data_IF_382461286197
#
_entry.id   IF_382461286197
#
_cell.length_a   1.000
_cell.length_b   1.000
_cell.length_c   1.000
_cell.angle_alpha   90.00
_cell.angle_beta   90.00
_cell.angle_gamma   90.00
#
_symmetry.space_group_name_H-M   'P 1'
#
loop_
_entity.id
_entity.type
_entity.pdbx_description
1 polymer ?
#
# COMPACT_ATOMS: atom_id res chain seq x y z
N UNK A 1 -8.52 9.33 -21.72
CA UNK A 1 -6.95 8.33 -21.21
C UNK A 1 -7.09 9.75 -20.90
N UNK A 2 -6.68 9.77 -19.44
CA UNK A 2 -6.13 10.83 -18.60
C UNK A 2 -4.70 9.84 -18.32
N UNK A 3 -3.77 9.83 -19.44
CA UNK A 3 -2.04 10.13 -18.91
C UNK A 3 -1.77 10.77 -17.80
N UNK A 4 -1.83 10.04 -16.50
CA UNK A 4 -1.18 10.29 -15.29
C UNK A 4 0.12 9.80 -15.23
N UNK A 5 0.66 11.43 -15.77
CA UNK A 5 1.98 10.96 -16.23
C UNK A 5 2.73 10.66 -14.54
N UNK A 6 3.27 9.35 -14.39
CA UNK A 6 3.72 9.37 -13.25
C UNK A 6 5.30 9.36 -12.97
N UNK A 7 5.65 10.55 -12.88
CA UNK A 7 7.20 10.69 -12.94
C UNK A 7 7.94 9.97 -12.31
N UNK A 8 9.06 10.24 -12.67
CA UNK A 8 10.90 9.54 -12.03
C UNK A 8 11.03 10.15 -11.21
N UNK A 9 11.20 9.76 -9.96
CA UNK A 9 11.65 10.46 -8.17
C UNK A 9 12.20 11.43 -8.30
N UNK A 10 12.56 12.65 -7.82
CA UNK A 10 13.59 13.54 -7.82
C UNK A 10 14.29 13.07 -7.29
N UNK A 11 15.60 13.32 -7.58
CA UNK A 11 17.34 12.61 -6.83
C UNK A 11 16.96 12.95 -5.42
N UNK A 12 16.53 14.40 -4.84
CA UNK A 12 16.32 14.67 -3.85
C UNK A 12 14.76 14.97 -3.49
N UNK A 13 14.57 14.69 -2.23
CA UNK A 13 13.71 14.20 -2.01
C UNK A 13 12.60 15.28 -0.69
N UNK A 14 12.00 16.40 -0.66
CA UNK A 14 11.83 17.20 0.03
C UNK A 14 10.27 16.88 0.24
N UNK A 15 9.68 16.37 2.05
CA UNK A 15 8.47 15.87 2.10
C UNK A 15 8.21 17.31 3.38
N UNK A 16 7.14 18.40 2.75
CA UNK A 16 6.67 19.64 3.20
C UNK A 16 5.64 18.58 4.18
N UNK A 17 5.40 19.52 5.47
CA UNK A 17 4.75 19.07 6.47
C UNK A 17 3.18 18.99 5.89
N UNK A 18 2.78 19.10 4.79
CA UNK A 18 1.57 19.15 3.80
C UNK A 18 1.40 18.29 2.79
N UNK A 19 2.46 17.57 2.57
CA UNK A 19 2.38 17.03 1.00
C UNK A 19 2.00 15.65 1.06
N UNK A 20 1.79 14.95 0.36
CA UNK A 20 1.75 13.31 0.22
C UNK A 20 2.83 12.74 -0.86
N UNK A 21 3.93 12.34 -0.71
CA UNK A 21 3.97 11.49 -1.45
C UNK A 21 3.72 10.06 -2.09
N UNK A 22 3.02 9.87 -3.51
CA UNK A 22 2.39 8.71 -3.51
C UNK A 22 3.93 8.24 -4.71
N UNK A 23 4.19 6.67 -4.50
CA UNK A 23 5.01 5.65 -5.22
C UNK A 23 4.24 4.66 -6.28
N UNK A 24 4.35 4.54 -7.40
CA UNK A 24 3.55 3.75 -7.82
C UNK A 24 5.53 2.31 -8.38
N UNK A 25 5.05 1.20 -7.99
CA UNK A 25 5.60 0.02 -8.14
C UNK A 25 5.42 -0.98 -9.00
N UNK A 26 6.05 -1.46 -9.63
CA UNK A 26 5.70 -3.31 -10.67
C UNK A 26 6.34 -4.06 -8.98
N UNK A 27 5.48 -5.11 -8.72
CA UNK A 27 6.43 -6.15 -8.22
C UNK A 27 6.61 -7.28 -9.12
N UNK A 28 6.94 -7.28 -10.40
CA UNK A 28 7.28 -8.13 -11.38
C UNK A 28 8.47 -7.34 -12.11
N UNK A 29 9.73 -7.70 -11.16
CA UNK A 29 10.82 -7.48 -11.30
C UNK A 29 11.74 -8.11 -11.90
N UNK A 30 12.71 -7.97 -12.44
CA UNK A 30 14.02 -8.90 -13.36
C UNK A 30 15.13 -10.01 -11.86
N UNK A 31 15.07 -11.00 -11.98
CA UNK A 31 15.68 -11.85 -10.94
C UNK A 31 17.18 -11.22 -10.61
N UNK A 32 17.77 -9.80 -11.41
CA UNK A 32 19.23 -9.71 -10.86
C UNK A 32 18.36 -8.30 -9.66
N UNK A 33 17.28 -7.54 -10.08
CA UNK A 33 16.33 -6.64 -9.08
C UNK A 33 16.46 -7.06 -7.61
N UNK A 34 15.58 -8.25 -7.58
CA UNK A 34 14.90 -9.00 -6.51
C UNK A 34 15.89 -9.53 -6.02
N UNK A 35 17.33 -9.93 -6.62
CA UNK A 35 18.21 -10.52 -5.56
C UNK A 35 18.79 -9.19 -4.84
N UNK A 36 18.69 -7.70 -5.60
CA UNK A 36 19.55 -6.76 -4.77
C UNK A 36 18.55 -6.14 -3.87
N UNK A 37 16.78 -6.51 -4.09
CA UNK A 37 15.56 -6.19 -3.18
C UNK A 37 15.78 -6.99 -1.88
N UNK A 38 15.81 -8.15 -2.36
CA UNK A 38 15.82 -9.52 -1.03
C UNK A 38 17.62 -8.81 -0.17
N UNK A 39 18.78 -8.42 -0.59
CA UNK A 39 19.61 -7.72 0.46
C UNK A 39 19.26 -6.86 1.21
N UNK A 40 18.75 -6.41 0.65
CA UNK A 40 17.50 -4.85 1.78
C UNK A 40 16.83 -5.48 2.76
N UNK A 41 16.51 -6.66 2.93
CA UNK A 41 15.66 -7.16 3.88
C UNK A 41 15.75 -7.44 4.88
N UNK A 42 15.67 -6.96 6.38
CA UNK A 42 15.98 -7.34 7.49
C UNK A 42 15.85 -9.07 7.87
N UNK A 43 16.21 -9.64 9.29
CA UNK A 43 16.57 -10.86 8.96
C UNK A 43 15.24 -11.26 9.36
N UNK A 44 13.84 -10.71 9.78
CA UNK A 44 12.70 -11.33 10.26
C UNK A 44 11.51 -10.75 9.11
N UNK A 45 12.48 -10.56 7.84
CA UNK A 45 11.58 -10.61 6.85
C UNK A 45 11.78 -11.45 6.01
N UNK A 46 13.06 -11.68 5.60
CA UNK A 46 13.61 -12.96 5.53
C UNK A 46 13.57 -13.99 5.20
N UNK A 47 13.02 -14.36 6.87
CA UNK A 47 12.45 -15.59 7.41
C UNK A 47 10.89 -15.48 7.16
N UNK A 48 10.29 -14.43 6.91
CA UNK A 48 8.83 -13.90 6.56
C UNK A 48 8.85 -14.80 5.08
N UNK A 49 9.51 -14.24 3.88
CA UNK A 49 9.68 -14.28 2.99
C UNK A 49 9.78 -15.88 2.71
N UNK A 50 10.84 -16.24 3.04
CA UNK A 50 10.71 -17.87 3.16
C UNK A 50 9.64 -18.49 3.73
N UNK A 51 8.51 -18.53 4.56
CA UNK A 51 7.38 -18.67 4.91
C UNK A 51 5.99 -18.69 3.40
N UNK A 52 6.32 -18.38 2.76
CA UNK A 52 5.77 -18.36 1.74
C UNK A 52 5.76 -19.62 0.58
N UNK A 53 4.43 -20.50 0.49
CA UNK A 53 4.41 -21.74 -0.02
C UNK A 53 4.76 -21.49 -1.65
N UNK A 54 3.80 -20.59 -2.22
CA UNK A 54 4.32 -20.07 -3.90
C UNK A 54 5.60 -19.09 -4.21
N UNK A 55 5.98 -19.26 -5.02
CA UNK A 55 7.63 -18.44 -5.34
C UNK A 55 6.54 -17.53 -5.48
N UNK A 56 5.47 -16.92 -6.67
CA UNK A 56 5.62 -15.61 -7.20
C UNK A 56 4.53 -15.04 -5.90
N UNK A 57 3.95 -15.59 -4.84
CA UNK A 57 3.76 -14.79 -3.49
C UNK A 57 4.89 -14.40 -2.68
N UNK A 58 6.04 -15.25 -2.77
CA UNK A 58 7.37 -15.10 -2.14
C UNK A 58 7.82 -13.68 -2.64
N UNK A 59 8.13 -13.88 -4.02
CA UNK A 59 8.57 -12.87 -4.50
C UNK A 59 8.20 -11.37 -4.59
N UNK A 60 6.81 -11.22 -4.89
CA UNK A 60 6.03 -10.17 -4.47
C UNK A 60 6.11 -9.80 -3.24
N UNK A 61 6.58 -10.26 -1.80
CA UNK A 61 6.45 -10.18 -0.92
C UNK A 61 7.94 -9.70 -0.91
N UNK A 62 9.19 -10.03 -1.53
CA UNK A 62 10.57 -10.00 -1.45
C UNK A 62 10.75 -8.15 -2.15
N UNK A 63 9.87 -8.03 -3.26
CA UNK A 63 9.74 -7.25 -4.23
C UNK A 63 9.42 -5.84 -3.58
N UNK A 64 8.05 -6.11 -2.79
CA UNK A 64 7.33 -5.12 -2.09
C UNK A 64 7.88 -4.13 -0.85
N UNK A 65 8.59 -5.63 -0.06
CA UNK A 65 9.67 -5.20 1.51
C UNK A 65 10.76 -4.19 0.67
N UNK A 66 11.39 -4.40 -0.17
CA UNK A 66 12.81 -4.05 -0.62
C UNK A 66 12.32 -2.89 -1.35
N UNK A 67 11.29 -2.52 -1.93
CA UNK A 67 10.92 -1.35 -2.62
C UNK A 67 10.84 -0.52 -1.37
N UNK A 68 9.33 -0.55 -0.63
CA UNK A 68 9.33 0.00 0.18
C UNK A 68 10.78 0.18 1.70
N UNK A 69 11.71 -0.25 1.38
CA UNK A 69 12.85 0.16 2.21
C UNK A 69 13.90 0.99 1.85
N UNK A 70 13.85 0.90 -0.17
CA UNK A 70 15.04 1.49 -0.56
C UNK A 70 13.54 3.09 -0.58
N UNK A 71 12.36 3.04 -0.43
CA UNK A 71 11.80 4.34 -0.68
C UNK A 71 12.02 5.47 0.54
N UNK A 72 12.39 3.90 1.74
CA UNK A 72 12.18 5.05 2.84
C UNK A 72 13.24 5.68 3.28
N UNK A 73 14.61 5.06 2.90
CA UNK A 73 15.55 5.31 3.50
C UNK A 73 16.58 6.18 2.49
N UNK A 74 15.68 7.18 1.39
CA UNK A 74 15.83 8.29 0.54
C UNK A 74 15.26 9.22 1.32
N UNK A 75 13.71 9.05 2.16
CA UNK A 75 13.33 10.21 3.40
C UNK A 75 14.40 10.24 4.37
N UNK A 76 15.01 8.97 4.94
CA UNK A 76 15.84 9.08 6.22
C UNK A 76 17.45 9.11 5.73
N UNK A 77 17.63 9.64 5.41
CA UNK A 77 19.55 9.09 4.46
C UNK A 77 20.07 8.65 5.35
N UNK A 78 19.28 7.13 5.29
CA UNK A 78 19.77 5.43 5.84
C UNK A 78 20.05 4.68 5.14
N UNK A 79 20.99 3.56 5.46
CA UNK A 79 20.88 1.70 4.81
C UNK A 79 19.49 1.75 4.69
N UNK A 80 18.99 0.77 3.82
CA UNK A 80 17.16 0.22 3.87
C UNK A 80 17.81 -0.93 4.49
N UNK A 81 18.36 -1.86 5.04
CA UNK A 81 18.89 -2.56 5.68
C UNK A 81 19.01 -2.69 7.20
N UNK A 82 19.13 -1.48 7.80
CA UNK A 82 19.28 -0.52 8.65
C UNK A 82 18.04 -0.10 9.63
N UNK A 83 16.65 0.44 8.48
CA UNK A 83 15.30 0.08 8.64
C UNK A 83 14.47 -0.88 9.71
N UNK A 84 14.18 -0.31 11.14
CA UNK A 84 13.27 -1.25 11.78
C UNK A 84 11.98 -0.16 12.11
N UNK A 85 11.17 -1.65 11.89
CA UNK A 85 9.90 -1.46 12.16
C UNK A 85 9.04 -2.34 12.98
N UNK A 86 7.99 -1.49 13.22
CA UNK A 86 7.49 -2.34 14.82
C UNK A 86 6.00 -2.15 13.63
N UNK A 87 5.12 -3.51 14.35
CA UNK A 87 3.52 -3.43 14.03
C UNK A 87 2.37 -3.29 15.30
N UNK A 88 1.48 -2.42 14.59
CA UNK A 88 0.53 -2.32 15.96
C UNK A 88 -0.24 -3.49 15.76
N UNK A 89 -1.45 -3.70 16.94
CA UNK A 89 -2.02 -5.00 17.27
C UNK A 89 -3.18 -5.69 16.36
N UNK A 90 -3.06 -4.49 15.14
CA UNK A 90 -3.66 -4.63 13.60
C UNK A 90 -3.09 -5.10 12.65
N UNK A 91 -1.56 -5.53 12.46
CA UNK A 91 -0.54 -5.79 11.65
C UNK A 91 0.05 -4.29 11.10
N UNK A 92 -0.35 -3.00 11.28
CA UNK A 92 0.07 -1.68 10.45
C UNK A 92 1.29 -1.73 10.62
N UNK A 93 2.24 -1.93 9.71
CA UNK A 93 3.44 -1.43 10.28
C UNK A 93 4.13 0.09 10.40
N UNK A 94 4.70 0.87 10.85
CA UNK A 94 5.50 1.93 11.33
C UNK A 94 6.66 1.38 11.21
N UNK A 95 7.43 2.90 11.46
CA UNK A 95 8.95 2.98 11.53
C UNK A 95 9.37 2.96 13.31
N UNK A 96 10.50 2.64 13.71
CA UNK A 96 10.70 2.59 15.21
C UNK A 96 11.03 4.30 15.50
N UNK A 97 11.06 4.67 16.84
CA UNK A 97 11.29 5.67 17.33
C UNK A 97 13.29 5.77 16.74
N UNK A 98 13.91 4.95 17.04
CA UNK A 98 15.29 4.67 16.71
C UNK A 98 15.77 5.15 15.05
N UNK A 99 14.76 4.92 14.22
CA UNK A 99 14.55 5.21 12.94
C UNK A 99 14.98 6.54 13.21
N UNK A 100 14.60 7.18 13.76
CA UNK A 100 15.10 8.51 13.50
C UNK A 100 14.02 9.82 12.58
N UNK A 101 12.78 8.63 12.86
CA UNK A 101 11.44 8.73 11.52
C UNK A 101 10.21 9.89 12.41
N UNK A 102 10.08 10.04 13.71
CA UNK A 102 9.14 10.44 14.94
C UNK A 102 7.89 10.69 13.96
N UNK A 103 8.19 11.45 12.75
CA UNK A 103 7.46 12.00 12.03
C UNK A 103 6.93 11.49 10.69
N UNK A 104 7.59 10.67 10.18
CA UNK A 104 7.71 10.15 9.02
C UNK A 104 6.79 8.85 9.12
N UNK A 105 5.31 9.04 8.47
CA UNK A 105 4.17 7.89 8.32
C UNK A 105 3.54 7.37 6.86
N UNK A 106 3.81 6.17 6.43
CA UNK A 106 3.97 5.47 5.63
C UNK A 106 2.33 4.32 5.74
N UNK A 107 1.83 4.20 4.41
CA UNK A 107 1.07 3.25 3.89
C UNK A 107 1.56 2.60 2.83
N UNK A 108 1.25 1.27 2.49
CA UNK A 108 1.01 0.65 1.53
C UNK A 108 0.01 -0.15 1.35
N UNK A 109 -0.35 -0.28 -0.30
CA UNK A 109 -1.56 -1.39 -0.75
C UNK A 109 -0.87 -2.02 -1.94
N UNK A 110 -0.85 -2.94 -2.44
CA UNK A 110 -0.92 -3.72 -3.44
C UNK A 110 -2.08 -4.56 -4.42
N UNK A 111 -2.11 -4.36 -5.47
CA UNK A 111 -3.13 -5.56 -6.00
C UNK A 111 -2.56 -5.32 -7.68
N UNK A 112 -2.63 -7.23 -7.96
CA UNK A 112 -2.37 -7.53 -9.22
C UNK A 112 -0.98 -6.85 -9.65
N UNK A 113 0.17 -6.92 -8.69
CA UNK A 113 1.65 -6.62 -9.47
C UNK A 113 2.05 -5.35 -9.37
N UNK A 114 0.93 -4.35 -9.00
CA UNK A 114 1.08 -3.02 -8.84
C UNK A 114 1.58 -2.65 -7.71
N UNK A 115 2.19 -2.06 -6.57
CA UNK A 115 2.07 -1.28 -5.51
C UNK A 115 1.84 0.00 -5.13
N UNK A 116 1.66 0.10 -4.04
CA UNK A 116 1.51 1.57 -3.81
C UNK A 116 2.03 1.95 -3.09
N UNK A 117 2.76 3.23 -2.53
CA UNK A 117 3.14 3.68 -1.53
C UNK A 117 3.12 5.03 -1.14
N UNK A 118 2.43 5.30 -0.13
CA UNK A 118 2.48 6.66 0.59
C UNK A 118 3.01 7.30 1.36
N UNK A 119 4.13 8.06 1.48
CA UNK A 119 4.45 9.07 2.65
C UNK A 119 4.59 10.29 2.92
N UNK A 120 4.04 10.89 3.90
CA UNK A 120 3.55 12.11 4.68
C UNK A 120 4.52 12.20 6.07
N UNK A 121 4.34 13.55 6.38
CA UNK A 121 5.10 14.08 7.70
C UNK A 121 3.94 14.29 8.74
N UNK A 122 3.64 14.07 9.67
CA UNK A 122 3.15 14.44 10.96
C UNK A 122 1.50 14.04 11.02
N UNK A 123 0.86 13.53 10.17
CA UNK A 123 -0.03 12.65 10.19
C UNK A 123 -0.31 11.03 9.40
N UNK A 124 -1.37 10.61 10.21
CA UNK A 124 -1.83 9.37 9.66
C UNK A 124 -1.92 9.34 8.27
N UNK A 125 -1.65 8.10 7.77
CA UNK A 125 -2.41 8.02 6.22
C UNK A 125 -2.07 7.03 5.86
N UNK A 126 -3.84 6.51 4.92
CA UNK A 126 -3.87 5.20 4.55
C UNK A 126 -3.86 5.69 2.65
N UNK A 127 -3.82 4.34 2.19
CA UNK A 127 -3.31 4.36 0.55
C UNK A 127 -4.05 2.88 0.36
N UNK A 128 -5.17 2.48 -0.62
CA UNK A 128 -5.80 1.71 -1.28
C UNK A 128 -5.48 1.40 -2.75
N UNK A 129 -5.55 0.25 -3.52
CA UNK A 129 -5.09 0.04 -4.80
C UNK A 129 -6.07 -1.20 -5.27
N UNK A 130 -7.32 -1.69 -6.14
CA UNK A 130 -7.76 -2.81 -6.25
C UNK A 130 -8.06 -2.86 -7.76
N UNK A 131 -7.63 -4.21 -7.92
CA UNK A 131 -7.54 -4.46 -9.78
C UNK A 131 -9.17 -4.76 -10.10
N UNK A 132 -9.33 -4.26 -11.10
CA UNK A 132 -11.00 -4.20 -11.51
C UNK A 132 -11.22 -5.69 -11.94
N UNK A 133 -12.23 -6.43 -11.12
CA UNK A 133 -12.54 -7.86 -11.90
C UNK A 133 -13.95 -7.66 -12.59
N UNK A 134 -13.82 -8.00 -13.59
CA UNK A 134 -15.04 -8.05 -14.38
C UNK A 134 -16.32 -9.22 -13.78
N UNK A 135 -15.96 -9.96 -12.93
CA UNK A 135 -16.60 -11.28 -12.43
C UNK A 135 -16.91 -11.16 -11.47
N UNK A 136 -16.64 -10.23 -10.30
CA UNK A 136 -17.06 -10.19 -8.92
C UNK A 136 -18.83 -9.72 -8.81
N UNK A 137 -19.17 -10.15 -8.03
CA UNK A 137 -20.90 -9.64 -7.61
C UNK A 137 -21.12 -8.65 -6.72
N UNK A 138 -20.75 -7.16 -7.23
CA UNK A 138 -20.67 -6.16 -5.98
C UNK A 138 -21.79 -6.00 -5.70
N UNK A 139 -23.13 -6.05 -5.79
CA UNK A 139 -23.90 -5.87 -5.13
C UNK A 139 -23.91 -6.43 -3.56
N UNK A 140 -23.78 -7.83 -3.61
CA UNK A 140 -23.80 -8.61 -2.74
C UNK A 140 -22.31 -8.38 -1.40
N UNK A 141 -21.38 -7.95 -2.00
CA UNK A 141 -20.35 -7.36 -1.25
C UNK A 141 -21.06 -5.72 -0.79
N UNK A 142 -21.55 -5.02 -1.60
CA UNK A 142 -22.28 -4.04 -1.24
C UNK A 142 -23.25 -3.90 0.05
N UNK A 143 -23.98 -5.03 0.10
CA UNK A 143 -25.13 -5.73 0.86
C UNK A 143 -24.39 -5.92 2.38
N UNK A 144 -23.20 -6.38 2.26
CA UNK A 144 -22.55 -6.62 3.43
C UNK A 144 -21.41 -5.64 4.30
N UNK A 145 -20.60 -4.86 3.12
CA UNK A 145 -19.77 -4.24 3.85
C UNK A 145 -20.07 -2.19 3.63
N UNK A 146 -21.09 -2.59 3.23
CA UNK A 146 -21.63 -0.55 3.08
C UNK A 146 -22.49 -0.30 3.64
N UNK A 147 -22.75 0.89 4.11
CA UNK A 147 -23.93 1.13 4.79
C UNK A 147 -24.98 1.31 4.11
N UNK A 148 -26.38 1.02 4.33
CA UNK A 148 -27.62 1.26 4.35
C UNK A 148 -27.61 2.20 2.40
N UNK A 149 -26.93 3.83 3.17
CA UNK A 149 -27.18 4.56 2.31
C UNK A 149 -26.12 4.32 1.39
N UNK A 150 -24.93 3.89 1.46
CA UNK A 150 -23.69 3.77 0.20
C UNK A 150 -24.20 2.39 -0.78
N UNK A 151 -25.14 1.69 -0.07
CA UNK A 151 -25.63 0.25 -0.98
C UNK A 151 -26.71 1.01 -1.77
N UNK A 152 -27.72 2.26 -1.44
CA UNK A 152 -29.04 2.25 -1.99
C UNK A 152 -27.92 3.28 -3.14
N UNK A 153 -27.14 4.36 -2.82
CA UNK A 153 -26.62 4.68 -4.20
C UNK A 153 -25.72 4.30 -5.32
N UNK A 154 -25.29 2.83 -4.80
CA UNK A 154 -24.79 1.94 -5.65
C UNK A 154 -25.67 1.41 -6.40
N UNK A 155 -26.85 1.17 -6.01
CA UNK A 155 -27.74 0.42 -6.69
C UNK A 155 -28.38 1.12 -7.86
N UNK A 156 -28.19 2.62 -7.47
CA UNK A 156 -29.32 3.57 -8.07
C UNK A 156 -28.62 3.82 -8.99
N UNK A 157 -27.21 3.95 -9.31
CA UNK A 157 -26.31 3.26 -10.30
C UNK A 157 -26.94 3.00 -11.36
N UNK A 158 -26.66 3.45 -13.03
CA UNK A 158 -26.64 2.49 -14.29
C UNK A 158 -25.95 1.26 -13.90
N UNK A 159 -26.63 -0.11 -14.56
CA UNK A 159 -26.12 -0.88 -14.14
C UNK A 159 -24.65 -1.37 -14.60
N UNK A 160 -23.87 -0.43 -15.88
CA UNK A 160 -22.67 -0.21 -16.49
C UNK A 160 -21.79 0.09 -15.58
N UNK A 161 -22.06 0.99 -14.47
CA UNK A 161 -21.39 2.22 -13.80
C UNK A 161 -21.27 1.17 -11.88
N UNK A 162 -22.17 0.52 -11.69
CA UNK A 162 -22.02 -0.04 -10.84
C UNK A 162 -21.22 -0.82 -9.97
N UNK A 163 -20.20 -1.61 -10.83
CA UNK A 163 -18.65 -2.41 -11.07
C UNK A 163 -17.79 -0.97 -10.25
N UNK A 164 -17.57 0.05 -11.28
CA UNK A 164 -16.64 1.11 -11.13
C UNK A 164 -17.28 2.05 -9.67
N UNK A 165 -18.41 2.24 -9.62
CA UNK A 165 -19.16 2.85 -8.30
C UNK A 165 -18.63 2.07 -7.17
N UNK A 166 -18.69 0.79 -6.76
CA UNK A 166 -18.24 -0.28 -6.03
C UNK A 166 -17.06 -0.11 -5.75
N UNK A 167 -16.03 -0.41 -6.78
CA UNK A 167 -14.93 -0.37 -6.44
C UNK A 167 -13.85 0.93 -5.85
N UNK A 168 -14.57 1.91 -6.62
CA UNK A 168 -14.69 3.33 -6.12
C UNK A 168 -14.44 3.58 -4.42
N UNK A 169 -16.03 3.15 -4.33
CA UNK A 169 -16.13 3.31 -2.55
C UNK A 169 -15.29 2.60 -1.91
N UNK A 170 -15.18 0.92 -2.43
CA UNK A 170 -14.08 0.28 -1.75
C UNK A 170 -12.68 0.51 -1.24
N UNK A 171 -12.23 1.21 -2.43
CA UNK A 171 -10.73 1.82 -2.07
C UNK A 171 -10.92 2.44 -1.07
N UNK A 172 -11.78 3.57 -1.52
CA UNK A 172 -11.71 4.93 -0.65
C UNK A 172 -12.21 4.46 1.22
N UNK A 173 -13.30 3.33 1.05
CA UNK A 173 -13.20 2.88 2.62
C UNK A 173 -11.81 2.24 3.08
N UNK A 174 -11.20 1.19 2.22
CA UNK A 174 -9.77 0.35 2.44
C UNK A 174 -8.54 1.39 2.76
N UNK A 175 -8.79 2.77 1.95
CA UNK A 175 -7.37 3.47 2.42
C UNK A 175 -7.92 4.19 3.51
N UNK A 176 -9.46 5.08 3.61
CA UNK A 176 -9.00 5.07 5.43
C UNK A 176 -9.14 4.49 6.52
N UNK A 177 -10.16 3.25 6.46
CA UNK A 177 -9.26 2.19 7.58
C UNK A 177 -8.04 1.65 7.76
N UNK A 178 -7.03 1.43 6.58
CA UNK A 178 -5.58 1.78 6.86
C UNK A 178 -5.05 3.30 7.49
N UNK A 179 -5.96 4.13 6.76
CA UNK A 179 -5.15 5.63 7.52
C UNK A 179 -5.51 5.30 9.56
N UNK A 180 -6.60 5.06 9.84
CA UNK A 180 -6.91 4.62 11.26
C UNK A 180 -6.21 3.81 11.97
N UNK A 181 -5.68 2.38 11.18
CA UNK A 181 -4.90 1.56 11.51
C UNK A 181 -5.55 0.35 12.55
N UNK A 182 -6.63 0.62 12.55
CA UNK A 182 -7.95 -0.22 13.26
C UNK A 182 -8.10 -1.71 12.87
N UNK A 183 -7.40 -2.08 11.61
CA UNK A 183 -8.22 -3.09 10.74
C UNK A 183 -9.48 -3.34 10.16
N UNK A 184 -10.30 -4.29 9.52
CA UNK A 184 -11.59 -4.58 9.33
C UNK A 184 -12.46 -4.31 10.30
N UNK A 185 -12.19 -3.75 11.41
CA UNK A 185 -13.25 -3.12 12.91
C UNK A 185 -13.90 -2.27 12.85
N UNK A 186 -13.55 -1.30 11.85
CA UNK A 186 -14.10 -0.20 11.40
C UNK A 186 -15.76 -0.53 10.23
N UNK A 187 -16.78 0.11 10.79
CA UNK A 187 -17.87 -0.38 9.96
C UNK A 187 -17.82 0.95 8.94
#
# INVERSE_FOLDING_TARGET
MTSSSWDSPPKTLLLPNNAVHVWRASLHVSVSELRTLEDMLAADERARAERFYFQKHREHFIAGRGLLRNILSRYLDREPDQLRFCYNSYGKPALTEEAGAEELCFNLSHSHGIALYAITCGREIGIDIEYFRPDVEVEKLAERFFSPREAAVLRALPQHLRKEGFFNCWTRKEAYIKAEGKGMSIP
#
